data_IF_118137538816
#
_entry.id   IF_118137538816
#
_cell.length_a   1.000
_cell.length_b   1.000
_cell.length_c   1.000
_cell.angle_alpha   90.00
_cell.angle_beta   90.00
_cell.angle_gamma   90.00
#
_symmetry.space_group_name_H-M   'P 1'
#
loop_
_entity.id
_entity.type
_entity.pdbx_description
1 polymer ?
#
# COMPACT_ATOMS: atom_id res chain seq x y z
N UNK A 1 1.74 -16.69 -29.07
CA UNK A 1 0.77 -17.05 -27.77
C UNK A 1 1.07 -17.86 -27.13
N UNK A 2 2.36 -17.98 -26.30
CA UNK A 2 2.65 -19.42 -25.47
C UNK A 2 2.48 -19.05 -24.04
N UNK A 3 1.37 -18.79 -24.23
CA UNK A 3 0.40 -19.01 -22.85
C UNK A 3 -0.69 -20.68 -22.56
N UNK A 4 -0.36 -21.09 -22.18
CA UNK A 4 -0.99 -22.72 -21.83
C UNK A 4 -2.35 -22.40 -21.28
N UNK A 5 -3.27 -23.20 -21.28
CA UNK A 5 -4.57 -23.30 -20.88
C UNK A 5 -4.63 -22.72 -19.85
N UNK A 6 -4.06 -22.76 -18.62
CA UNK A 6 -4.50 -22.16 -17.46
C UNK A 6 -4.78 -20.60 -17.67
N UNK A 7 -4.15 -20.25 -18.67
CA UNK A 7 -4.37 -18.24 -18.80
C UNK A 7 -5.78 -18.16 -19.21
N UNK A 8 -6.39 -19.02 -20.30
CA UNK A 8 -7.37 -18.97 -20.63
C UNK A 8 -8.81 -19.09 -19.75
N UNK A 9 -8.59 -19.85 -19.16
CA UNK A 9 -9.22 -20.36 -18.14
C UNK A 9 -9.21 -19.15 -17.02
N UNK A 10 -8.09 -18.72 -16.45
CA UNK A 10 -8.19 -17.53 -16.01
C UNK A 10 -8.53 -16.21 -16.51
N UNK A 11 -8.49 -16.07 -17.01
CA UNK A 11 -9.29 -15.04 -18.45
C UNK A 11 -10.90 -14.99 -18.37
N UNK A 12 -11.23 -16.45 -18.54
CA UNK A 12 -12.81 -16.68 -18.60
C UNK A 12 -13.15 -16.29 -17.17
N UNK A 13 -13.14 -16.57 -16.28
CA UNK A 13 -13.37 -16.29 -14.97
C UNK A 13 -13.34 -14.86 -14.69
N UNK A 14 -12.23 -14.36 -14.85
CA UNK A 14 -11.95 -12.80 -14.85
C UNK A 14 -12.61 -11.99 -15.54
N UNK A 15 -13.24 -12.71 -16.79
CA UNK A 15 -14.68 -11.79 -17.73
C UNK A 15 -15.70 -11.36 -16.92
N UNK A 16 -16.17 -12.78 -15.83
CA UNK A 16 -17.31 -12.56 -15.29
C UNK A 16 -17.09 -11.71 -14.32
N UNK A 17 -16.01 -11.62 -13.27
CA UNK A 17 -15.93 -10.47 -12.36
C UNK A 17 -16.04 -9.28 -13.08
N UNK A 18 -15.07 -9.21 -13.90
CA UNK A 18 -15.07 -7.74 -14.57
C UNK A 18 -16.29 -7.13 -15.24
N UNK A 19 -17.22 -7.62 -15.49
CA UNK A 19 -18.85 -7.55 -16.22
C UNK A 19 -19.27 -7.28 -14.75
N UNK A 20 -19.08 -7.77 -13.71
CA UNK A 20 -19.48 -7.61 -12.39
C UNK A 20 -19.33 -6.37 -11.65
N UNK A 21 -18.01 -6.12 -12.00
CA UNK A 21 -17.25 -4.40 -11.21
C UNK A 21 -17.68 -3.63 -12.58
N UNK A 22 -17.77 -3.95 -13.59
CA UNK A 22 -17.88 -2.95 -14.35
C UNK A 22 -20.21 -2.77 -14.22
N UNK A 23 -20.73 -3.05 -14.35
CA UNK A 23 -21.78 -3.35 -14.25
C UNK A 23 -22.56 -1.96 -12.60
N UNK A 24 -21.61 -2.61 -11.35
CA UNK A 24 -22.19 -2.11 -10.35
C UNK A 24 -21.27 -0.55 -10.27
N UNK A 25 -20.06 -0.44 -11.22
CA UNK A 25 -19.49 1.00 -11.40
C UNK A 25 -20.27 1.59 -12.08
N UNK A 26 -20.72 1.41 -12.92
CA UNK A 26 -21.70 1.96 -14.00
C UNK A 26 -23.43 2.53 -13.38
N UNK A 27 -23.82 1.35 -12.59
CA UNK A 27 -24.96 1.64 -11.61
C UNK A 27 -24.60 2.43 -10.68
N UNK A 28 -23.44 2.97 -9.93
CA UNK A 28 -23.53 3.55 -9.05
C UNK A 28 -23.07 4.82 -9.48
N UNK A 29 -22.28 5.27 -10.42
CA UNK A 29 -22.09 6.58 -11.08
C UNK A 29 -23.07 6.86 -11.67
N UNK A 30 -23.98 6.08 -12.21
CA UNK A 30 -25.56 6.67 -12.68
C UNK A 30 -26.00 7.46 -11.88
N UNK A 31 -26.17 6.53 -10.71
CA UNK A 31 -26.98 6.75 -9.01
C UNK A 31 -26.56 8.14 -8.46
N UNK A 32 -25.12 8.72 -8.87
CA UNK A 32 -24.50 9.66 -8.14
C UNK A 32 -24.27 10.70 -8.76
N UNK A 33 -24.14 10.60 -9.58
CA UNK A 33 -23.56 11.55 -11.06
C UNK A 33 -24.53 13.10 -10.57
N UNK A 34 -25.41 13.06 -10.56
CA UNK A 34 -26.30 14.82 -9.58
C UNK A 34 -25.90 14.82 -8.48
N UNK A 35 -25.25 14.30 -7.43
CA UNK A 35 -24.71 14.83 -6.62
C UNK A 35 -23.57 15.40 -6.28
N UNK A 36 -23.44 16.47 -5.65
CA UNK A 36 -22.33 17.25 -5.44
C UNK A 36 -21.83 16.63 -4.01
N UNK A 37 -20.34 16.32 -3.50
CA UNK A 37 -19.65 16.01 -3.31
C UNK A 37 -18.77 16.90 -2.43
N UNK A 38 -18.09 17.47 -0.98
CA UNK A 38 -17.01 18.36 -0.53
C UNK A 38 -16.05 17.06 0.31
N UNK A 39 -16.25 16.04 0.46
CA UNK A 39 -15.01 15.21 1.00
C UNK A 39 -15.06 13.80 0.26
N UNK A 40 -13.20 13.39 0.41
CA UNK A 40 -14.00 11.70 -0.05
C UNK A 40 -14.50 10.60 0.75
N UNK A 41 -14.88 11.09 2.00
CA UNK A 41 -15.27 10.60 3.21
C UNK A 41 -16.68 10.49 2.52
N UNK A 42 -17.90 11.35 2.63
CA UNK A 42 -18.83 11.86 2.04
C UNK A 42 -19.16 10.55 0.38
N UNK A 43 -18.60 10.57 -0.53
CA UNK A 43 -18.38 10.15 -1.67
C UNK A 43 -18.19 8.51 -1.02
N UNK A 44 -17.39 8.04 -0.31
CA UNK A 44 -17.08 6.76 0.45
C UNK A 44 -18.44 6.32 1.31
N UNK A 45 -19.62 6.99 1.99
CA UNK A 45 -20.28 6.79 2.84
C UNK A 45 -21.76 6.62 1.19
N UNK A 46 -21.86 7.41 0.57
CA UNK A 46 -22.80 7.13 -0.36
C UNK A 46 -22.36 6.18 -1.14
N UNK A 47 -21.36 5.53 -1.94
CA UNK A 47 -20.91 4.62 -2.74
C UNK A 47 -21.31 2.98 -1.95
N UNK A 48 -21.07 3.62 0.09
CA UNK A 48 -21.62 1.94 0.32
C UNK A 48 -23.03 1.97 0.48
N UNK A 49 -23.72 3.21 0.73
CA UNK A 49 -25.44 3.25 0.81
C UNK A 49 -25.75 2.48 -0.70
N UNK A 50 -25.11 2.71 -2.01
CA UNK A 50 -25.66 2.93 -2.73
C UNK A 50 -24.99 0.77 -3.22
N UNK A 51 -23.96 0.73 -2.53
CA UNK A 51 -23.72 -0.68 -3.27
C UNK A 51 -24.40 -2.02 -2.17
N UNK A 52 -25.01 -1.31 -1.00
CA UNK A 52 -25.59 -2.37 -0.10
C UNK A 52 -27.21 -1.90 -0.66
N UNK A 53 -27.85 -1.25 -1.60
CA UNK A 53 -29.20 -1.71 -2.52
C UNK A 53 -28.58 -2.34 -3.24
N UNK A 54 -27.38 -2.36 -4.11
CA UNK A 54 -27.22 -3.18 -5.50
C UNK A 54 -27.48 -4.62 -4.87
N UNK A 55 -26.94 -5.38 -3.42
CA UNK A 55 -26.85 -6.16 -3.22
C UNK A 55 -28.13 -6.75 -2.35
N UNK A 56 -28.91 -5.79 -2.04
CA UNK A 56 -30.29 -6.13 -1.58
C UNK A 56 -31.18 -6.03 -2.57
N UNK A 57 -31.10 -6.24 -4.03
CA UNK A 57 -32.13 -6.41 -4.91
C UNK A 57 -32.30 -7.27 -5.67
N UNK A 58 -33.21 -8.14 -5.86
CA UNK A 58 -34.12 -9.43 -6.26
C UNK A 58 -32.97 -9.64 -7.55
N UNK A 59 -32.82 -10.79 -7.61
CA UNK A 59 -32.58 -11.31 -9.05
C UNK A 59 -33.95 -11.44 -10.32
N UNK A 60 -33.22 -11.11 -11.14
CA UNK A 60 -34.70 -11.18 -12.41
C UNK A 60 -34.54 -12.77 -12.60
N UNK A 61 -34.49 -13.96 -12.42
CA UNK A 61 -34.20 -14.86 -13.19
C UNK A 61 -34.40 -15.85 -11.80
N UNK A 62 -34.23 -15.87 -10.94
CA UNK A 62 -34.19 -16.58 -9.80
C UNK A 62 -34.57 -15.84 -8.45
N UNK A 63 -34.71 -16.59 -7.28
CA UNK A 63 -35.49 -15.92 -6.09
C UNK A 63 -34.07 -15.70 -5.40
N UNK A 64 -34.08 -14.49 -4.24
CA UNK A 64 -33.04 -14.36 -3.70
C UNK A 64 -32.36 -13.01 -4.17
N UNK A 65 -31.34 -12.45 -3.58
CA UNK A 65 -30.50 -11.44 -3.54
C UNK A 65 -28.92 -11.85 -3.86
N UNK A 66 -28.17 -10.96 -3.72
CA UNK A 66 -27.07 -11.05 -4.13
C UNK A 66 -26.18 -11.20 -2.70
N UNK A 67 -26.77 -10.24 -1.59
CA UNK A 67 -26.55 -10.77 0.10
C UNK A 67 -26.89 -12.10 0.39
N UNK A 68 -28.10 -13.13 0.00
CA UNK A 68 -29.04 -13.92 0.37
C UNK A 68 -28.08 -15.12 -0.11
N UNK A 69 -27.63 -15.46 -1.65
CA UNK A 69 -26.92 -16.07 -2.30
C UNK A 69 -25.48 -16.16 -1.58
N UNK A 70 -24.84 -14.99 -1.41
CA UNK A 70 -23.71 -14.91 -0.66
C UNK A 70 -23.91 -15.37 0.84
N UNK A 71 -24.46 -15.61 1.23
CA UNK A 71 -24.75 -15.63 2.95
C UNK A 71 -25.29 -17.04 3.12
N UNK A 72 -25.68 -17.94 2.17
CA UNK A 72 -26.10 -18.90 2.66
C UNK A 72 -25.64 -20.41 1.14
N UNK A 73 -25.29 -19.23 -0.13
CA UNK A 73 -24.03 -20.77 -0.95
C UNK A 73 -22.95 -20.26 -0.80
N UNK A 74 -22.02 -19.27 -0.64
CA UNK A 74 -21.13 -19.24 -0.87
C UNK A 74 -19.81 -19.09 0.70
N UNK A 75 -20.43 -18.36 1.50
CA UNK A 75 -20.31 -17.94 3.34
C UNK A 75 -19.02 -19.63 3.70
N UNK A 76 -19.87 -20.16 3.58
CA UNK A 76 -19.23 -21.28 4.04
C UNK A 76 -18.14 -22.60 3.79
N UNK A 77 -18.08 -21.73 2.82
CA UNK A 77 -16.66 -22.37 0.99
C UNK A 77 -15.58 -20.80 1.37
N UNK A 78 -16.00 -19.90 1.81
CA UNK A 78 -14.85 -18.96 2.27
C UNK A 78 -13.64 -19.32 3.06
N UNK A 79 -12.63 -19.30 3.14
CA UNK A 79 -11.61 -19.07 3.77
C UNK A 79 -12.19 -17.90 4.52
N UNK A 80 -11.32 -17.82 5.83
CA UNK A 80 -10.93 -16.71 6.83
C UNK A 80 -10.23 -15.33 6.34
N UNK A 81 -10.63 -14.34 6.15
CA UNK A 81 -9.57 -13.19 5.97
C UNK A 81 -8.08 -13.57 6.63
N UNK A 82 -7.31 -12.96 6.03
CA UNK A 82 -6.15 -12.86 7.25
C UNK A 82 -6.11 -11.66 8.32
N UNK A 83 -5.38 -12.27 9.50
CA UNK A 83 -6.02 -11.71 10.56
C UNK A 83 -5.39 -9.90 10.25
N UNK A 84 -4.32 -9.33 8.98
CA UNK A 84 -4.12 -8.17 9.35
C UNK A 84 -4.55 -8.14 7.66
N UNK A 85 -4.84 -6.95 7.41
CA UNK A 85 -5.34 -6.39 6.19
C UNK A 85 -4.20 -6.12 5.49
N UNK A 86 -4.41 -6.14 3.59
CA UNK A 86 -2.95 -5.62 2.71
C UNK A 86 -2.68 -4.76 3.46
N UNK A 87 -1.69 -4.48 3.43
CA UNK A 87 -1.19 -2.92 3.26
C UNK A 87 -0.36 -3.23 1.70
N UNK A 88 -0.74 -1.87 0.69
CA UNK A 88 -0.41 -1.77 -0.41
C UNK A 88 1.09 -1.13 -0.54
N UNK A 89 1.77 -1.44 -0.95
CA UNK A 89 3.11 -1.24 -1.09
C UNK A 89 4.29 -1.29 -2.46
N UNK A 90 5.24 -0.15 -2.84
CA UNK A 90 5.42 0.07 -3.90
C UNK A 90 7.00 -0.84 -3.24
N UNK A 91 7.70 -1.70 -4.10
CA UNK A 91 9.01 -2.13 -4.54
C UNK A 91 9.14 -1.53 -5.20
N UNK A 92 11.25 -1.10 -4.56
CA UNK A 92 12.14 -0.41 -5.53
C UNK A 92 13.56 -1.12 -5.11
N UNK A 93 14.46 -1.19 -6.08
CA UNK A 93 15.82 -1.27 -5.81
C UNK A 93 16.28 -0.21 -5.95
N UNK A 94 17.29 0.00 -5.17
CA UNK A 94 19.08 1.20 -5.07
C UNK A 94 20.11 0.96 -4.74
N UNK A 95 21.10 1.76 -5.11
CA UNK A 95 22.37 1.47 -4.18
C UNK A 95 22.66 2.34 -3.53
N UNK A 96 22.92 2.11 -2.41
CA UNK A 96 23.32 3.13 -1.22
C UNK A 96 24.47 3.89 -1.69
N UNK A 97 24.60 4.98 -1.71
CA UNK A 97 25.46 6.09 -2.31
C UNK A 97 26.16 6.40 -0.80
N UNK A 98 27.27 6.89 -1.03
CA UNK A 98 28.25 7.66 0.09
C UNK A 98 27.99 8.37 1.35
N UNK A 99 26.70 9.17 1.00
CA UNK A 99 25.81 9.73 2.01
C UNK A 99 25.21 8.61 2.90
N UNK A 100 24.69 7.36 2.89
CA UNK A 100 23.70 6.70 3.39
C UNK A 100 23.07 7.09 3.65
N UNK A 101 22.07 8.16 2.79
CA UNK A 101 20.72 8.17 2.21
C UNK A 101 20.41 7.40 1.38
N UNK A 102 19.17 6.96 1.19
CA UNK A 102 17.88 6.66 0.24
C UNK A 102 16.58 7.50 -0.10
N UNK A 103 16.42 7.73 -1.10
CA UNK A 103 15.12 8.28 -1.70
C UNK A 103 13.26 7.43 -1.86
N UNK A 104 12.62 7.90 -1.06
CA UNK A 104 11.33 7.14 -1.69
C UNK A 104 10.91 8.08 -3.01
N UNK A 105 11.63 8.86 -3.04
CA UNK A 105 11.36 10.04 -4.39
C UNK A 105 10.60 10.75 -3.82
N UNK A 106 10.46 11.54 -2.63
CA UNK A 106 10.15 12.48 -2.02
C UNK A 106 11.35 13.19 -0.62
N UNK A 107 11.31 12.02 -0.19
CA UNK A 107 12.10 12.36 1.00
C UNK A 107 13.46 11.76 0.86
N UNK A 108 14.60 11.75 2.17
CA UNK A 108 15.59 10.72 2.27
C UNK A 108 15.60 10.67 4.09
N UNK A 109 16.01 9.29 3.74
CA UNK A 109 16.36 8.22 4.43
C UNK A 109 17.48 7.29 4.90
N UNK A 110 18.08 7.74 6.09
CA UNK A 110 19.23 6.94 6.34
C UNK A 110 19.23 5.84 6.11
N UNK A 111 19.91 4.76 6.09
CA UNK A 111 20.55 3.27 5.90
C UNK A 111 21.97 3.44 7.02
N UNK A 112 21.98 1.90 7.46
CA UNK A 112 23.04 1.87 7.92
C UNK A 112 24.47 1.93 7.20
N UNK A 113 25.14 2.47 7.64
CA UNK A 113 26.61 2.88 6.97
C UNK A 113 27.15 1.93 6.07
N UNK A 114 27.20 0.56 6.87
CA UNK A 114 27.79 -0.38 6.58
C UNK A 114 27.39 -1.02 5.30
N UNK A 115 26.05 -0.81 4.59
CA UNK A 115 25.50 -0.83 3.51
C UNK A 115 26.28 -0.13 2.00
N UNK A 116 27.09 0.77 2.44
CA UNK A 116 27.69 1.67 1.46
C UNK A 116 28.07 1.04 0.30
N UNK A 117 27.48 1.16 -0.81
CA UNK A 117 27.36 0.21 -2.39
C UNK A 117 26.90 -0.32 -2.55
N UNK A 118 26.06 -1.30 -1.64
CA UNK A 118 25.79 -2.60 -1.63
C UNK A 118 24.33 -1.80 -2.33
N UNK A 119 23.46 -2.88 -3.39
CA UNK A 119 22.20 -3.13 -3.56
C UNK A 119 21.30 -3.38 -2.73
N UNK A 120 20.32 -2.51 -2.35
CA UNK A 120 19.08 -2.66 -1.44
C UNK A 120 17.81 -3.05 -1.95
N UNK A 121 16.70 -3.19 -1.51
CA UNK A 121 15.54 -3.66 -1.82
C UNK A 121 14.56 -2.70 -0.64
N UNK A 122 14.13 -1.41 -1.42
CA UNK A 122 12.96 -0.24 -0.31
C UNK A 122 11.42 -0.81 -0.37
N UNK A 123 11.33 -1.07 0.42
CA UNK A 123 9.36 -1.20 0.31
C UNK A 123 8.95 -0.14 1.00
N UNK A 124 8.04 1.02 -0.05
CA UNK A 124 7.54 1.69 0.60
C UNK A 124 5.62 1.97 0.74
N UNK A 125 5.24 1.95 2.05
CA UNK A 125 4.12 1.80 1.80
C UNK A 125 3.45 3.08 2.48
N UNK A 126 2.10 3.32 3.12
CA UNK A 126 1.93 4.77 3.25
C UNK A 126 2.20 5.18 4.41
N UNK A 127 2.81 4.83 5.12
CA UNK A 127 3.38 4.93 6.57
C UNK A 127 4.48 4.80 6.73
N UNK A 128 5.13 3.93 5.94
CA UNK A 128 6.42 3.40 6.83
C UNK A 128 7.53 3.15 5.08
N UNK A 129 8.95 3.49 5.13
CA UNK A 129 9.61 2.71 4.19
C UNK A 129 10.67 2.18 5.00
N UNK A 130 10.60 0.90 4.63
CA UNK A 130 11.13 0.10 5.14
C UNK A 130 12.47 -0.77 3.96
N UNK A 131 13.91 -0.85 4.37
CA UNK A 131 15.24 -1.28 3.55
C UNK A 131 15.10 -2.83 4.06
N UNK A 132 15.57 -3.42 3.01
CA UNK A 132 15.99 -5.11 2.92
C UNK A 132 16.75 -5.20 2.30
N UNK A 133 17.91 -5.84 2.79
CA UNK A 133 19.00 -6.42 2.09
C UNK A 133 19.51 -8.06 2.40
N UNK A 134 19.37 -8.64 1.53
CA UNK A 134 19.12 -10.23 1.24
C UNK A 134 17.95 -10.53 2.09
N UNK A 135 16.68 -10.01 1.31
CA UNK A 135 15.63 -10.39 2.29
C UNK A 135 15.34 -10.15 3.80
N UNK A 136 16.65 -9.77 4.45
CA UNK A 136 16.69 -9.34 5.59
C UNK A 136 16.29 -7.75 6.28
N UNK A 137 15.39 -7.49 6.55
CA UNK A 137 14.96 -6.04 6.85
C UNK A 137 16.12 -5.29 7.93
N UNK A 138 16.71 -4.15 7.41
CA UNK A 138 17.62 -3.43 8.07
C UNK A 138 17.13 -2.35 8.58
N UNK A 139 16.69 -1.53 8.26
CA UNK A 139 16.04 -0.50 8.20
C UNK A 139 14.57 0.12 8.41
N UNK A 140 14.09 0.68 8.93
CA UNK A 140 12.49 0.94 9.21
C UNK A 140 12.39 2.91 9.62
N UNK A 141 11.68 3.42 8.69
CA UNK A 141 11.43 4.98 9.07
C UNK A 141 10.00 5.13 8.82
N UNK A 142 9.62 6.00 9.41
CA UNK A 142 8.26 6.77 9.42
C UNK A 142 7.89 7.19 7.80
N UNK A 143 7.34 7.45 7.27
CA UNK A 143 7.29 7.71 5.56
C UNK A 143 6.58 9.21 6.03
N UNK A 144 7.48 10.26 5.56
CA UNK A 144 7.25 11.48 5.62
C UNK A 144 6.18 11.54 4.36
N UNK A 145 5.04 12.36 4.60
CA UNK A 145 3.68 12.79 4.21
C UNK A 145 3.99 14.08 2.85
N UNK A 146 4.97 14.84 3.92
CA UNK A 146 5.11 16.45 3.63
C UNK A 146 6.63 16.49 2.54
N UNK A 147 7.00 17.01 2.04
CA UNK A 147 8.40 17.06 1.45
C UNK A 147 9.09 17.96 2.33
N UNK A 148 10.21 17.19 2.96
CA UNK A 148 11.29 18.12 4.06
C UNK A 148 12.53 18.42 2.99
N UNK A 149 13.46 19.14 3.97
CA UNK A 149 14.32 19.33 3.23
C UNK A 149 15.68 18.54 4.12
N UNK A 150 15.22 18.25 5.09
CA UNK A 150 16.61 17.68 5.99
C UNK A 150 16.52 16.35 6.31
N UNK A 151 17.31 15.36 5.65
CA UNK A 151 17.43 14.20 5.66
C UNK A 151 16.44 13.09 7.19
N UNK A 152 15.50 12.12 6.77
CA UNK A 152 15.31 11.69 8.42
C UNK A 152 16.41 10.73 8.45
N UNK A 153 17.46 11.04 9.81
CA UNK A 153 18.58 10.42 9.54
C UNK A 153 18.39 9.59 11.49
N UNK A 154 18.82 8.47 11.29
CA UNK A 154 19.22 8.00 12.40
C UNK A 154 20.88 7.68 13.36
N UNK A 155 20.83 8.08 14.61
CA UNK A 155 22.02 7.88 14.64
C UNK A 155 22.80 6.39 14.39
N UNK A 156 22.23 5.39 15.08
CA UNK A 156 22.86 4.13 14.94
C UNK A 156 22.95 3.64 13.23
N UNK A 157 22.56 4.31 12.30
CA UNK A 157 23.10 4.03 10.91
C UNK A 157 24.62 4.91 10.71
N UNK A 158 24.89 5.80 11.28
CA UNK A 158 26.00 7.05 11.31
C UNK A 158 27.48 5.68 11.71
N UNK A 159 28.14 5.94 10.87
CA UNK A 159 29.67 5.79 11.51
C UNK A 159 29.79 6.59 13.10
N UNK A 160 30.75 5.75 13.83
CA UNK A 160 31.47 6.39 15.51
C UNK A 160 31.74 7.87 15.06
N UNK A 161 32.36 8.09 14.35
CA UNK A 161 33.04 9.71 13.91
C UNK A 161 31.79 10.46 14.09
N UNK A 162 31.36 10.35 12.77
CA UNK A 162 30.08 10.96 12.76
C UNK A 162 28.87 11.50 13.72
N UNK A 163 28.59 9.88 14.93
CA UNK A 163 27.74 10.14 15.69
C UNK A 163 28.47 10.92 16.52
N UNK A 164 29.61 10.76 17.09
CA UNK A 164 30.57 11.99 18.42
C UNK A 164 30.75 13.74 17.88
N UNK A 165 30.55 13.58 16.43
CA UNK A 165 30.69 14.79 15.70
C UNK A 165 29.20 15.37 16.30
N UNK A 166 27.85 14.43 16.28
CA UNK A 166 26.44 14.69 16.55
C UNK A 166 26.31 15.25 18.19
N UNK A 167 26.71 14.03 18.44
CA UNK A 167 26.96 14.60 19.80
C UNK A 167 28.08 15.58 20.96
N UNK A 168 28.78 16.27 19.99
CA UNK A 168 29.72 16.99 21.16
C UNK A 168 28.73 18.16 20.78
N UNK A 169 28.67 18.47 22.31
CA UNK A 169 27.97 20.04 22.88
C UNK A 169 29.31 21.04 23.20
N UNK A 170 28.75 22.39 22.92
CA UNK A 170 29.84 23.66 23.09
C UNK A 170 30.94 23.26 24.12
N UNK A 171 30.01 22.91 25.24
CA UNK A 171 31.32 22.28 26.81
C UNK A 171 32.48 21.92 26.04
N UNK A 172 32.55 20.81 25.64
CA UNK A 172 33.82 20.03 24.96
C UNK A 172 34.82 20.49 24.10
N UNK A 173 34.59 21.81 23.81
CA UNK A 173 35.78 23.12 22.97
C UNK A 173 36.22 23.79 24.12
N UNK A 174 35.68 23.61 25.49
CA UNK A 174 36.29 24.43 26.77
C UNK A 174 37.66 23.89 27.11
N UNK A 175 38.62 24.14 26.95
CA UNK A 175 39.85 23.61 27.47
C UNK A 175 40.85 24.85 27.59
#
# INVERSE_FOLDING_TARGET
CLVGSEMCIRDRDKSSAKASVRFAETWIIAALRDRKFFSLHEVNEAVAEKLEELNSREFKQRPGTHRSAYLEEEQAYMRPLPAAPLEASVWSMAKVPNDYLISDGKNKYSVPYNLIGEKIDIRVTKNLVEVYYHGSRVASHRRLQTLQHDPLVKLEHMPESHQKYMTCNEDDFSV
#
